data_IF_188006959429
#
_entry.id   IF_188006959429
#
_cell.length_a   1.000
_cell.length_b   1.000
_cell.length_c   1.000
_cell.angle_alpha   90.00
_cell.angle_beta   90.00
_cell.angle_gamma   90.00
#
_symmetry.space_group_name_H-M   'P 1'
#
loop_
_entity.id
_entity.type
_entity.pdbx_description
1 polymer ?
#
# COMPACT_ATOMS: atom_id res chain seq x y z
N UNK A 1 0.91 -8.67 -7.81
CA UNK A 1 -0.47 -8.96 -8.02
C UNK A 1 -1.09 -7.71 -7.00
N UNK A 2 -2.19 -6.91 -7.43
CA UNK A 2 -2.38 -6.23 -6.89
C UNK A 2 -3.91 -5.93 -7.27
N UNK A 3 -4.41 -6.71 -8.04
CA UNK A 3 -5.55 -6.81 -8.62
C UNK A 3 -6.28 -7.43 -8.11
N UNK A 4 -6.67 -7.95 -6.67
CA UNK A 4 -7.67 -8.61 -5.45
C UNK A 4 -8.65 -7.61 -4.92
N UNK A 5 -9.45 -8.23 -4.72
CA UNK A 5 -10.43 -7.91 -4.12
C UNK A 5 -10.27 -7.01 -2.98
N UNK A 6 -10.95 -5.72 -2.46
CA UNK A 6 -10.24 -5.22 -1.74
C UNK A 6 -8.91 -4.12 -1.43
N UNK A 7 -8.14 -4.59 -2.50
CA UNK A 7 -6.82 -3.86 -2.58
C UNK A 7 -7.49 -2.06 -2.97
N UNK A 8 -7.93 -2.14 -3.61
CA UNK A 8 -8.83 -0.65 -3.95
C UNK A 8 -9.23 0.17 -2.94
N UNK A 9 -9.99 -0.49 -2.34
CA UNK A 9 -10.40 0.27 -0.79
C UNK A 9 -9.46 0.41 0.05
N UNK A 10 -7.89 -0.24 0.46
CA UNK A 10 -6.75 0.02 1.03
C UNK A 10 -6.26 1.60 0.53
N UNK A 11 -6.04 1.20 -1.05
CA UNK A 11 -5.41 2.01 -1.87
C UNK A 11 -5.69 4.06 -1.47
N UNK A 12 -7.53 3.18 -1.52
CA UNK A 12 -8.42 4.48 -1.19
C UNK A 12 -8.18 5.32 0.42
N UNK A 13 -8.09 4.08 1.72
CA UNK A 13 -7.93 4.57 2.70
C UNK A 13 -6.74 5.17 3.18
N UNK A 14 -5.79 4.76 2.33
CA UNK A 14 -4.49 5.24 2.66
C UNK A 14 -4.40 6.93 2.28
N UNK A 15 -5.29 7.02 0.70
CA UNK A 15 -5.11 8.43 0.26
C UNK A 15 -5.84 8.88 1.19
N UNK A 16 -7.49 8.97 1.58
CA UNK A 16 -8.08 9.22 2.74
C UNK A 16 -7.23 9.74 4.45
N UNK A 17 -6.35 9.20 4.53
CA UNK A 17 -5.84 8.90 5.62
C UNK A 17 -4.23 10.30 5.37
N UNK A 18 -4.07 10.47 4.49
CA UNK A 18 -2.78 11.28 3.67
C UNK A 18 -3.61 12.63 3.58
N UNK A 19 -4.61 12.70 2.75
CA UNK A 19 -5.23 14.08 3.00
C UNK A 19 -6.63 14.39 4.43
N UNK A 20 -6.10 13.49 5.02
CA UNK A 20 -7.08 13.96 6.65
C UNK A 20 -5.53 14.58 7.18
N UNK A 21 -4.46 14.44 6.99
CA UNK A 21 -3.22 14.88 7.54
C UNK A 21 -2.92 16.12 6.85
N UNK A 22 -3.76 16.72 5.76
CA UNK A 22 -3.54 17.88 5.24
C UNK A 22 -2.12 17.53 4.00
N UNK A 23 -2.09 16.74 3.27
CA UNK A 23 -1.18 16.58 2.46
C UNK A 23 -2.50 17.21 1.20
N UNK A 24 -1.66 17.80 -0.05
CA UNK A 24 -1.89 18.21 -1.37
C UNK A 24 -2.79 16.93 -2.04
N UNK A 25 -3.83 17.10 -2.83
CA UNK A 25 -4.36 15.80 -3.22
C UNK A 25 -4.07 14.73 -4.51
N UNK A 26 -3.02 15.70 -5.05
CA UNK A 26 -2.06 15.13 -6.33
C UNK A 26 -1.14 14.29 -5.02
N UNK A 27 -0.43 15.26 -4.37
CA UNK A 27 0.56 14.39 -3.80
C UNK A 27 0.24 13.52 -2.58
N UNK A 28 -0.94 13.35 -2.59
CA UNK A 28 -1.78 12.19 -1.44
C UNK A 28 -1.75 10.99 -2.35
N UNK A 29 -2.46 11.25 -3.73
CA UNK A 29 -2.49 10.02 -4.42
C UNK A 29 -1.51 9.73 -4.54
N UNK A 30 -0.20 10.25 -4.50
CA UNK A 30 1.46 9.63 -5.72
C UNK A 30 2.12 8.80 -4.02
N UNK A 31 1.51 9.21 -3.10
CA UNK A 31 2.18 8.90 -2.22
C UNK A 31 1.39 7.70 -1.55
N UNK A 32 -0.14 7.62 -1.66
CA UNK A 32 -0.84 6.46 -1.62
C UNK A 32 -0.73 5.21 -2.39
N UNK A 33 -0.30 5.61 -3.86
CA UNK A 33 -0.01 4.88 -4.76
C UNK A 33 1.16 4.23 -4.50
N UNK A 34 2.27 4.86 -4.02
CA UNK A 34 3.61 4.69 -4.00
C UNK A 34 3.48 3.45 -2.42
N UNK A 35 3.00 3.58 -1.39
CA UNK A 35 3.25 2.81 0.08
C UNK A 35 2.26 1.81 -0.40
N UNK A 36 1.01 1.00 -1.15
CA UNK A 36 0.46 0.74 -1.81
C UNK A 36 0.85 -0.52 -2.45
N UNK A 37 1.48 0.19 -3.79
CA UNK A 37 2.35 -0.81 -4.10
C UNK A 37 3.89 -1.52 -3.48
N UNK A 38 4.16 -1.10 -2.62
CA UNK A 38 5.72 -1.42 -1.58
C UNK A 38 5.11 -2.28 -0.50
N UNK A 39 4.05 -2.10 -0.17
CA UNK A 39 3.07 -3.14 0.83
C UNK A 39 2.62 -4.24 0.26
N UNK A 40 2.24 -3.77 -0.86
CA UNK A 40 2.17 -4.98 -2.19
C UNK A 40 3.12 -6.59 -2.23
N UNK A 41 4.71 -5.79 -2.45
CA UNK A 41 5.72 -6.18 -2.94
C UNK A 41 6.05 -7.09 -1.36
N UNK A 42 6.40 -6.04 -0.78
CA UNK A 42 6.52 -7.08 1.16
C UNK A 42 5.55 -8.00 1.05
N UNK A 43 4.28 -7.96 1.34
CA UNK A 43 3.18 -8.80 1.49
C UNK A 43 3.63 -10.44 0.28
N UNK A 44 3.93 -9.88 -0.90
CA UNK A 44 4.29 -11.10 -2.07
C UNK A 44 5.53 -11.58 -1.44
N UNK A 45 6.33 -11.06 -1.02
CA UNK A 45 7.61 -11.98 -0.39
C UNK A 45 7.05 -13.08 0.89
N UNK A 46 6.71 -12.24 2.08
CA UNK A 46 6.10 -13.17 3.06
C UNK A 46 5.16 -14.72 2.11
N UNK A 47 4.37 -13.88 1.69
CA UNK A 47 3.21 -15.06 1.07
C UNK A 47 3.87 -16.24 -0.04
N UNK A 48 4.87 -15.39 -0.69
CA UNK A 48 5.76 -16.43 -1.36
C UNK A 48 4.96 -16.84 -2.55
N UNK A 49 3.98 -16.13 -2.88
CA UNK A 49 3.57 -16.05 -4.21
C UNK A 49 2.54 -14.81 -4.09
N UNK A 50 3.05 -13.61 -5.80
CA UNK A 50 2.38 -12.53 -6.08
C UNK A 50 1.07 -12.43 -6.06
N UNK A 51 0.39 -13.74 -6.81
CA UNK A 51 -1.18 -13.82 -6.58
C UNK A 51 -2.14 -13.98 -5.30
N UNK A 52 -1.34 -14.45 -4.73
CA UNK A 52 -2.10 -15.30 -3.43
C UNK A 52 -2.29 -13.84 -2.62
N UNK A 53 -1.60 -12.82 -2.82
CA UNK A 53 -1.68 -11.51 -1.80
C UNK A 53 -2.94 -10.81 -1.82
N UNK A 54 -3.38 -11.23 -0.25
CA UNK A 54 -5.00 -10.26 -0.20
C UNK A 54 -4.56 -8.65 0.06
N UNK A 55 -5.78 -8.28 0.38
CA UNK A 55 -5.92 -6.71 0.94
C UNK A 55 -5.02 -6.72 2.20
N UNK A 56 -5.74 -7.76 3.45
CA UNK A 56 -5.60 -7.91 4.60
C UNK A 56 -3.53 -8.15 4.66
N UNK A 57 -2.67 -8.72 3.87
CA UNK A 57 -1.56 -8.98 3.72
C UNK A 57 -1.01 -7.31 3.67
N UNK A 58 -1.50 -6.62 2.45
CA UNK A 58 -0.60 -5.55 2.23
C UNK A 58 -0.98 -4.33 3.85
N UNK A 59 -2.28 -4.12 3.81
CA UNK A 59 -2.42 -3.97 5.20
C UNK A 59 -1.56 -4.05 6.13
N UNK A 60 -0.81 -5.63 6.58
CA UNK A 60 -0.04 -5.54 7.84
C UNK A 60 0.86 -4.88 7.51
N UNK A 61 1.49 -4.72 5.86
CA UNK A 61 2.50 -4.22 5.36
C UNK A 61 2.80 -2.79 5.36
N UNK A 62 1.44 -2.09 5.61
CA UNK A 62 1.59 -0.70 5.09
C UNK A 62 3.01 0.03 6.03
N UNK A 63 3.19 -0.34 7.44
CA UNK A 63 3.57 0.62 8.13
C UNK A 63 5.59 0.06 8.54
N UNK A 64 5.77 -1.17 7.24
CA UNK A 64 7.16 -1.09 6.65
C UNK A 64 7.33 -0.40 5.37
N UNK A 65 6.49 -0.19 4.72
CA UNK A 65 6.65 0.26 3.15
C UNK A 65 6.74 2.01 3.23
N UNK A 66 6.67 2.47 4.28
CA UNK A 66 7.36 4.33 4.39
C UNK A 66 8.84 4.22 5.22
N UNK A 67 8.93 3.04 5.42
CA UNK A 67 10.55 3.57 5.74
C UNK A 67 11.56 3.64 4.54
N UNK A 68 12.20 4.24 4.49
CA UNK A 68 13.58 4.40 3.14
C UNK A 68 14.13 3.23 2.75
N UNK A 69 13.99 2.29 1.66
CA UNK A 69 15.14 1.72 1.14
C UNK A 69 16.09 1.83 1.41
N UNK A 70 16.62 1.58 2.44
CA UNK A 70 18.33 0.56 2.90
C UNK A 70 18.61 0.39 1.39
N UNK A 71 19.47 1.34 0.44
CA UNK A 71 19.89 0.46 -0.38
C UNK A 71 21.11 -0.32 0.17
#
# INVERSE_FOLDING_TARGET
>A
GLATAGSGDVLAGVCGALLAVGLEPFAAAVVAVQLHLRAGQLAAEQVGAARSVMASDVIGCLGHAGAPARQ
#
